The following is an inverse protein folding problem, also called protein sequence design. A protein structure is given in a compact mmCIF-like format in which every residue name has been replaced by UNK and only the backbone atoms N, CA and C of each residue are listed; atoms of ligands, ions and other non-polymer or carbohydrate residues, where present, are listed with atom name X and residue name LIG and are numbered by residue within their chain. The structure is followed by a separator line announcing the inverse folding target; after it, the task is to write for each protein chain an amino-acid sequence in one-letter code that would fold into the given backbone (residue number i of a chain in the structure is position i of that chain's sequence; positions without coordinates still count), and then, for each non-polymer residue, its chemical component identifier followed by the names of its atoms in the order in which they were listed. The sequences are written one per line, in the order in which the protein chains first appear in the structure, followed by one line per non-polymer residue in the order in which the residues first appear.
data_IF_277458914872
#
_entry.id   IF_277458914872
#
_cell.length_a   1.000
_cell.length_b   1.000
_cell.length_c   1.000
_cell.angle_alpha   90.00
_cell.angle_beta   90.00
_cell.angle_gamma   90.00
#
_symmetry.space_group_name_H-M   'P 1'
#
loop_
_entity.id
_entity.type
_entity.pdbx_description
1 polymer ?
#
# COMPACT_ATOMS: atom_id res chain seq x y z
N UNK A 1 13.69 5.29 -31.29
CA UNK A 1 13.58 4.43 -30.22
C UNK A 1 12.50 4.70 -28.96
N UNK A 2 11.46 4.23 -28.82
CA UNK A 2 11.00 4.11 -27.60
C UNK A 2 11.28 3.81 -25.89
N UNK A 3 11.19 4.71 -25.71
CA UNK A 3 12.12 5.06 -24.25
C UNK A 3 10.96 4.61 -23.32
N UNK A 4 9.42 4.76 -23.62
CA UNK A 4 8.69 4.37 -22.63
C UNK A 4 8.35 2.91 -21.88
N UNK A 5 8.90 2.13 -22.27
CA UNK A 5 8.67 0.75 -21.54
C UNK A 5 9.70 0.35 -20.38
N UNK A 6 10.99 0.85 -20.86
CA UNK A 6 12.40 1.20 -20.02
C UNK A 6 12.03 1.94 -18.89
N UNK A 7 11.49 3.22 -18.88
CA UNK A 7 11.23 4.45 -18.12
C UNK A 7 10.53 3.70 -16.95
N UNK A 8 9.25 3.01 -17.66
CA UNK A 8 8.44 2.71 -16.92
C UNK A 8 8.75 1.61 -15.93
N UNK A 9 9.23 0.74 -16.77
CA UNK A 9 9.93 -0.30 -15.97
C UNK A 9 10.49 -0.18 -14.81
N UNK A 10 11.88 1.01 -15.06
CA UNK A 10 12.04 1.42 -14.11
C UNK A 10 11.42 2.23 -13.01
N UNK A 11 10.71 3.14 -13.24
CA UNK A 11 9.81 3.99 -12.64
C UNK A 11 9.23 2.18 -11.78
N UNK A 12 8.41 1.54 -11.62
CA UNK A 12 7.51 0.54 -11.45
C UNK A 12 7.95 0.08 -9.75
N UNK A 13 9.38 -0.09 -10.50
CA UNK A 13 10.30 -0.69 -9.47
C UNK A 13 10.51 0.06 -8.17
N UNK A 14 11.00 1.07 -8.42
CA UNK A 14 10.94 2.04 -7.77
C UNK A 14 9.84 2.51 -6.79
N UNK A 15 8.69 2.52 -7.33
CA UNK A 15 7.33 2.76 -6.95
C UNK A 15 7.38 1.41 -6.09
N UNK A 16 7.41 0.49 -6.11
CA UNK A 16 6.96 -0.52 -5.35
C UNK A 16 7.60 -0.58 -4.69
N UNK A 17 8.94 -0.36 -4.38
CA UNK A 17 9.98 -0.43 -3.34
C UNK A 17 10.07 0.51 -2.63
N UNK A 18 9.28 1.63 -3.01
CA UNK A 18 9.05 2.86 -1.96
C UNK A 18 7.51 2.49 -1.34
N UNK A 19 6.73 1.36 -1.76
CA UNK A 19 5.28 0.45 -0.80
C UNK A 19 6.40 0.20 0.54
N UNK A 20 7.39 -0.65 0.40
CA UNK A 20 7.62 -1.32 1.67
C UNK A 20 7.77 -0.53 2.63
N UNK A 21 8.25 0.53 2.86
CA UNK A 21 8.56 2.03 3.67
C UNK A 21 7.36 2.15 4.19
N UNK A 22 6.56 2.41 3.37
CA UNK A 22 4.85 2.89 3.38
C UNK A 22 4.13 1.51 4.46
N UNK A 23 4.20 0.30 3.87
CA UNK A 23 3.57 -0.63 4.83
C UNK A 23 4.30 -0.58 6.46
N UNK A 24 5.58 -0.64 6.35
CA UNK A 24 6.09 -0.85 7.55
C UNK A 24 5.77 0.64 8.55
N UNK A 25 5.74 1.62 8.08
CA UNK A 25 5.25 2.57 8.61
C UNK A 25 3.72 2.87 8.96
N UNK A 26 2.85 2.43 7.51
CA UNK A 26 1.65 2.36 8.04
C UNK A 26 0.82 1.44 9.12
N UNK A 27 1.69 0.03 9.01
CA UNK A 27 1.67 -0.94 10.56
C UNK A 27 2.20 -0.13 11.74
N UNK A 28 3.34 0.59 11.72
CA UNK A 28 3.96 1.11 12.97
C UNK A 28 3.01 2.21 13.59
N UNK A 29 2.84 2.56 12.67
CA UNK A 29 1.51 4.07 13.63
C UNK A 29 0.18 3.21 13.72
N UNK A 30 -0.25 3.05 12.31
CA UNK A 30 -2.00 2.77 12.60
C UNK A 30 -2.26 1.31 12.64
N UNK A 31 -1.22 0.31 12.95
CA UNK A 31 -1.46 -0.93 12.98
C UNK A 31 -2.02 -1.55 11.47
N UNK A 32 -2.25 -2.56 12.01
CA UNK A 32 -2.72 -3.55 10.12
C UNK A 32 -3.88 -3.65 9.65
N UNK A 33 -5.18 -2.80 11.07
CA UNK A 33 -6.62 -2.40 10.60
C UNK A 33 -6.50 -1.61 9.88
N UNK A 34 -5.65 -0.62 9.59
CA UNK A 34 -5.44 0.42 8.65
C UNK A 34 -5.51 -0.38 7.20
N UNK A 35 -5.90 -1.51 6.77
CA UNK A 35 -5.93 -2.19 5.39
C UNK A 35 -6.92 -1.68 4.78
N UNK A 36 -8.09 -1.29 5.43
CA UNK A 36 -9.42 -1.19 4.39
C UNK A 36 -9.18 0.03 3.64
N UNK A 37 -8.27 1.26 4.48
CA UNK A 37 -8.07 2.56 3.98
C UNK A 37 -7.18 2.32 2.89
N UNK A 38 -6.09 1.55 2.96
CA UNK A 38 -4.85 1.83 2.36
C UNK A 38 -5.49 1.21 1.15
N UNK A 39 -6.05 0.05 1.16
CA UNK A 39 -6.66 -1.19 -0.42
C UNK A 39 -8.09 -0.01 -0.72
N UNK A 40 -8.61 0.92 0.06
CA UNK A 40 -9.66 1.24 -0.78
C UNK A 40 -9.22 3.23 -1.17
N UNK A 41 -7.76 3.29 -0.45
CA UNK A 41 -7.21 4.72 -1.51
C UNK A 41 -6.53 4.36 -2.96
N UNK A 42 -5.82 2.41 -2.61
CA UNK A 42 -5.77 2.14 -3.73
C UNK A 42 -6.63 2.14 -4.88
N UNK A 43 -7.18 1.30 -4.70
CA UNK A 43 -8.56 1.09 -5.95
C UNK A 43 -9.34 2.17 -6.21
N UNK A 44 -9.15 3.28 -5.78
CA UNK A 44 -9.73 4.81 -6.27
C UNK A 44 -8.81 5.64 -6.72
N UNK A 45 -7.54 5.34 -6.63
CA UNK A 45 -5.85 5.70 -7.65
C UNK A 45 -6.37 4.90 -8.94
N UNK A 46 -6.61 3.69 -9.01
CA UNK A 46 -6.43 3.17 -10.08
C UNK A 46 -7.59 3.17 -10.81
N UNK A 47 -9.09 3.74 -10.55
CA UNK A 47 -9.98 4.24 -11.01
C UNK A 47 -9.56 5.26 -11.58
N UNK A 48 -9.13 6.22 -10.53
CA UNK A 48 -8.43 7.92 -11.08
C UNK A 48 -8.00 7.56 -12.25
N UNK A 49 -6.90 6.67 -12.32
CA UNK A 49 -5.98 6.36 -13.71
C UNK A 49 -6.60 6.43 -14.60
N UNK A 50 -7.84 5.75 -14.90
CA UNK A 50 -8.89 5.60 -16.10
C UNK A 50 -9.04 6.85 -16.73
N UNK A 51 -8.97 7.65 -16.31
CA UNK A 51 -9.64 9.19 -17.12
C UNK A 51 -8.19 10.10 -17.21
N UNK A 52 -7.16 9.67 -17.30
CA UNK A 52 -5.66 10.40 -17.40
C UNK A 52 -5.37 10.04 -19.05
N UNK A 53 -5.50 10.87 -19.74
CA UNK A 53 -5.11 11.35 -21.55
C UNK A 53 -3.71 11.05 -21.46
N UNK A 54 -2.94 10.93 -21.03
CA UNK A 54 -1.72 10.94 -20.81
C UNK A 54 -1.37 9.60 -20.38
N UNK A 55 -0.24 8.72 -21.39
CA UNK A 55 -0.43 7.53 -21.04
C UNK A 55 0.81 6.93 -19.88
N UNK A 56 1.72 8.44 -19.66
CA UNK A 56 3.12 8.47 -18.72
C UNK A 56 2.15 8.24 -17.35
N UNK A 57 1.37 9.76 -17.28
CA UNK A 57 1.17 9.61 -16.39
C UNK A 57 -0.27 8.24 -15.59
N UNK A 58 -0.74 8.08 -16.57
CA UNK A 58 -1.86 6.80 -16.46
C UNK A 58 -1.29 5.49 -15.85
N UNK A 59 -0.22 5.79 -16.58
CA UNK A 59 0.58 4.03 -15.55
C UNK A 59 1.23 4.51 -14.77
N UNK A 60 1.78 5.54 -14.61
CA UNK A 60 2.14 5.71 -13.02
C UNK A 60 1.36 5.79 -11.92
N UNK A 61 0.24 6.35 -11.92
CA UNK A 61 -0.84 6.29 -11.06
C UNK A 61 -1.50 5.06 -11.03
N UNK A 62 -1.41 4.16 -11.99
CA UNK A 62 -1.98 3.12 -11.60
C UNK A 62 -1.32 2.07 -11.08
N UNK A 63 0.03 2.26 -11.01
CA UNK A 63 1.11 1.42 -10.59
C UNK A 63 1.03 1.69 -9.34
N UNK A 64 1.15 3.06 -9.08
CA UNK A 64 0.83 4.07 -7.14
C UNK A 64 -0.55 3.28 -6.76
N UNK A 65 -1.48 3.39 -7.63
CA UNK A 65 -2.85 2.70 -7.12
C UNK A 65 -2.29 0.86 -6.69
N UNK A 66 -1.79 0.28 -7.90
CA UNK A 66 -1.60 -1.18 -7.56
C UNK A 66 -0.79 -1.49 -6.03
N UNK A 67 0.38 -0.70 -6.01
CA UNK A 67 1.52 -0.68 -4.92
C UNK A 67 0.68 -0.14 -3.24
N UNK A 68 -0.15 1.09 -3.17
CA UNK A 68 -1.37 0.97 -2.14
C UNK A 68 -2.33 -0.75 -1.93
N UNK A 69 -2.73 -0.98 -2.93
CA UNK A 69 -3.55 -2.11 -2.59
C UNK A 69 -3.00 -3.59 -2.54
N UNK A 70 -1.79 -3.58 -3.68
CA UNK A 70 -1.02 -5.04 -2.79
C UNK A 70 -0.38 -5.00 -1.32
N UNK A 71 -0.02 -3.37 -1.27
CA UNK A 71 0.58 -2.87 0.39
C UNK A 71 -0.19 -3.21 1.29
N UNK A 72 -1.70 -3.59 0.99
CA UNK A 72 -2.91 -3.15 2.07
C UNK A 72 -2.84 -4.72 2.86
N UNK A 73 -2.46 -5.97 1.71
CA UNK A 73 -2.61 -7.38 2.05
C UNK A 73 -1.28 -7.75 2.91
N UNK A 74 -0.02 -6.72 2.58
CA UNK A 74 1.22 -7.03 3.77
C UNK A 74 1.30 -6.49 5.23
N UNK A 75 0.22 -6.03 5.43
CA UNK A 75 0.14 -4.78 6.66
C UNK A 75 0.06 -6.10 7.73
N UNK A 76 -0.45 -7.39 7.61
CA UNK A 76 -0.91 -8.53 8.58
C UNK A 76 0.28 -8.84 8.57
N UNK A 77 1.51 -9.41 7.82
CA UNK A 77 2.34 -9.96 7.63
C UNK A 77 3.78 -9.12 8.88
N UNK A 78 3.25 -7.60 8.03
CA UNK A 78 4.13 -6.85 8.59
C UNK A 78 4.43 -6.75 10.52
N UNK A 79 2.92 -6.72 10.65
CA UNK A 79 2.75 -7.22 11.91
C UNK A 79 3.49 -7.83 12.65
N UNK A 80 3.67 -9.05 11.72
CA UNK A 80 3.67 -10.35 12.51
C UNK A 80 5.71 -9.95 12.58
N UNK A 81 6.37 -9.77 11.42
CA UNK A 81 7.27 -9.19 11.16
C UNK A 81 7.81 -8.27 12.42
N UNK A 82 6.78 -7.21 13.02
CA UNK A 82 7.42 -5.89 14.36
C UNK A 82 7.25 -7.09 15.21
N UNK A 83 6.25 -8.05 15.37
CA UNK A 83 6.01 -8.98 16.89
C UNK A 83 7.76 -9.68 16.59
N UNK A 84 8.07 -10.13 15.79
CA UNK A 84 9.48 -10.86 15.88
C UNK A 84 10.91 -10.08 15.72
N UNK A 85 10.33 -8.93 15.80
CA UNK A 85 11.50 -8.11 15.99
C UNK A 85 12.64 -7.55 14.97
N UNK A 86 11.95 -7.65 13.80
CA UNK A 86 12.88 -7.38 12.38
C UNK A 86 12.79 -5.94 11.98
N UNK A 87 11.47 -5.41 12.83
CA UNK A 87 11.35 -3.88 12.54
C UNK A 87 10.99 -2.98 13.93
N UNK A 88 11.10 -2.05 13.59
CA UNK A 88 11.13 -1.01 15.26
C UNK A 88 9.62 -1.07 15.10
N UNK A 89 9.21 -1.87 16.33
CA UNK A 89 7.67 -2.23 17.07
C UNK A 89 7.66 -0.53 17.78
N UNK A 90 6.21 -0.55 17.82
CA UNK A 90 5.46 0.73 18.01
C UNK A 90 4.03 0.10 19.38
N UNK A 91 4.71 0.72 20.59
CA UNK A 91 3.11 0.17 21.31
C UNK A 91 2.13 0.44 21.38
N UNK A 92 2.32 2.03 20.94
CA UNK A 92 1.14 3.23 20.91
C UNK A 92 0.97 3.57 19.81
N UNK A 93 0.09 2.91 19.05
CA UNK A 93 -0.72 2.53 17.78
C UNK A 93 -1.51 3.66 17.89
N UNK A 94 -1.79 4.70 16.76
CA UNK A 94 -3.08 5.24 16.60
C UNK A 94 -4.28 4.40 16.02
N UNK A 95 -5.52 4.19 16.90
CA UNK A 95 -6.95 3.73 16.23
C UNK A 95 -6.96 4.90 15.48
N UNK A 96 -7.30 3.81 13.92
CA UNK A 96 -8.21 4.78 13.09
C UNK A 96 -9.57 4.44 13.32
N UNK A 97 -10.39 5.18 12.48
CA UNK A 97 -12.43 5.19 12.48
C UNK A 97 -11.98 4.01 12.33
N UNK A 98 -13.59 3.59 12.85
CA UNK A 98 -14.31 2.13 12.74
C UNK A 98 -13.14 0.78 13.11
N UNK A 99 -12.20 1.35 13.74
CA UNK A 99 -11.04 -0.08 14.50
C UNK A 99 -11.80 -1.26 14.71
N UNK A 100 -12.61 -1.46 15.63
CA UNK A 100 -13.58 -2.16 16.44
C UNK A 100 -14.11 -3.01 15.34
N UNK A 101 -15.05 -2.41 14.65
CA UNK A 101 -15.63 -2.98 13.41
C UNK A 101 -14.49 -3.64 12.28
N UNK A 102 -13.47 -2.78 11.50
CA UNK A 102 -12.65 -3.87 11.20
C UNK A 102 -12.20 -4.74 11.62
N UNK A 103 -11.95 -4.98 13.01
CA UNK A 103 -11.01 -5.50 13.41
C UNK A 103 -12.03 -6.88 13.45
N UNK A 104 -13.27 -7.14 13.14
CA UNK A 104 -14.06 -7.99 13.25
C UNK A 104 -14.22 -8.64 11.70
N UNK A 105 -13.84 -7.80 10.61
CA UNK A 105 -13.78 -8.19 9.50
C UNK A 105 -11.94 -9.02 9.24
N UNK A 106 -12.33 -10.11 8.38
CA UNK A 106 -10.71 -10.81 7.71
C UNK A 106 -9.68 -9.75 6.83
N UNK A 107 -8.83 -9.64 7.76
CA UNK A 107 -7.49 -8.70 6.98
C UNK A 107 -7.71 -9.76 5.71
N UNK A 108 -7.25 -8.89 4.59
CA UNK A 108 -6.71 -9.41 3.23
C UNK A 108 -5.17 -10.43 3.85
N UNK A 109 -4.45 -11.02 3.14
CA UNK A 109 -3.36 -11.40 3.43
C UNK A 109 -2.93 -12.12 2.26
N UNK A 110 -2.02 -12.52 1.62
CA UNK A 110 -1.07 -12.96 0.66
C UNK A 110 -0.64 -14.04 1.29
#
# INVERSE_FOLDING_TARGET
MNTFGILIGILTLLIIGLGFPLVIRGERYFGYHCWPYMMGIGVLIIIASLFISNDWLCAIVGVIGATFVWGSTELKEQAVRAELGWFPFNANKVKVPFADTIKKMKAPHL
#
